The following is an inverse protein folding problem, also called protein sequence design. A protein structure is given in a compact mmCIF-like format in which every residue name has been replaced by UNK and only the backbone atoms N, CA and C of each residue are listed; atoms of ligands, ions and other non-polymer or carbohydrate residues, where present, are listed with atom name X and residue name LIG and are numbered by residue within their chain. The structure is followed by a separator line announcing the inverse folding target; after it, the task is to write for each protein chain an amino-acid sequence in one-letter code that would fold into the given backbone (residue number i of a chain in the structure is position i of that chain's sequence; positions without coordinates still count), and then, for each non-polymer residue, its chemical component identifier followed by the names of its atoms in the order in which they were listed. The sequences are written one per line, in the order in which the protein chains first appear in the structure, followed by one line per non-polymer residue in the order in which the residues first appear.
data_IF_104849564434
#
_entry.id   IF_104849564434
#
_cell.length_a   1.000
_cell.length_b   1.000
_cell.length_c   1.000
_cell.angle_alpha   90.00
_cell.angle_beta   90.00
_cell.angle_gamma   90.00
#
_symmetry.space_group_name_H-M   'P 1'
#
loop_
_entity.id
_entity.type
_entity.pdbx_description
1 polymer ?
#
# COMPACT_ATOMS: atom_id res chain seq x y z
N UNK A 1 16.16 -11.36 -17.04
CA UNK A 1 15.53 -9.99 -16.08
C UNK A 1 14.84 -10.15 -15.39
N UNK A 2 14.37 -9.46 -14.31
CA UNK A 2 13.37 -9.08 -13.10
C UNK A 2 12.33 -8.34 -14.24
N UNK A 3 11.23 -8.69 -14.03
CA UNK A 3 10.64 -7.52 -14.67
C UNK A 3 10.41 -6.48 -14.35
N UNK A 4 9.95 -5.72 -14.89
CA UNK A 4 10.28 -3.82 -15.31
C UNK A 4 9.58 -3.35 -13.92
N UNK A 5 8.44 -3.99 -12.45
CA UNK A 5 7.74 -3.83 -12.03
C UNK A 5 8.74 -4.02 -10.54
N UNK A 6 9.50 -5.82 -11.08
CA UNK A 6 10.41 -5.94 -9.63
C UNK A 6 11.82 -5.47 -9.53
N UNK A 7 12.07 -4.07 -10.67
CA UNK A 7 13.46 -3.60 -10.57
C UNK A 7 13.46 -2.54 -9.54
N UNK A 8 14.52 -2.95 -8.70
CA UNK A 8 14.99 -2.28 -7.96
C UNK A 8 15.18 -0.50 -8.16
N UNK A 9 14.40 0.39 -7.52
CA UNK A 9 13.96 1.63 -7.53
C UNK A 9 14.82 2.91 -6.62
N UNK A 10 15.23 1.65 -5.27
CA UNK A 10 15.22 2.45 -3.99
C UNK A 10 15.62 1.17 -3.38
N UNK A 11 15.84 1.48 -1.98
CA UNK A 11 15.75 0.81 -0.48
C UNK A 11 14.64 1.46 0.27
N UNK A 12 13.63 0.32 0.90
CA UNK A 12 12.39 0.29 1.72
C UNK A 12 13.34 0.87 2.88
N UNK A 13 14.08 1.20 3.39
CA UNK A 13 14.74 1.92 4.92
C UNK A 13 14.52 3.09 4.42
N UNK A 14 14.95 3.91 3.13
CA UNK A 14 14.91 5.09 2.63
C UNK A 14 13.55 5.91 2.79
N UNK A 15 12.53 4.89 2.78
CA UNK A 15 11.41 5.49 2.39
C UNK A 15 10.68 6.53 4.23
N UNK A 16 9.91 7.19 3.33
CA UNK A 16 9.11 8.34 5.22
C UNK A 16 8.17 6.68 5.52
N UNK A 17 7.58 7.04 6.69
CA UNK A 17 6.97 5.72 7.85
C UNK A 17 5.21 5.31 6.96
N UNK A 18 5.35 6.44 6.53
CA UNK A 18 3.67 5.50 5.78
C UNK A 18 3.62 4.86 4.41
N UNK A 19 4.50 5.50 3.40
CA UNK A 19 4.43 4.61 2.41
C UNK A 19 5.83 3.43 2.53
N UNK A 20 6.45 3.69 3.61
CA UNK A 20 7.68 2.53 4.24
C UNK A 20 6.44 1.40 5.16
N UNK A 21 5.82 1.32 5.62
CA UNK A 21 4.68 0.49 6.55
C UNK A 21 3.88 0.29 5.11
N UNK A 22 3.10 0.50 4.27
CA UNK A 22 2.53 0.82 3.28
C UNK A 22 3.14 -0.63 2.47
N UNK A 23 4.20 -0.79 1.93
CA UNK A 23 5.11 -1.70 1.58
C UNK A 23 5.21 -2.88 2.34
N UNK A 24 5.33 -2.61 3.46
CA UNK A 24 5.85 -3.95 4.71
C UNK A 24 4.21 -4.44 4.92
N UNK A 25 3.24 -3.65 5.26
CA UNK A 25 1.96 -4.58 5.17
C UNK A 25 2.04 -5.52 3.59
N UNK A 26 2.02 -4.59 2.54
CA UNK A 26 1.91 -5.16 1.26
C UNK A 26 2.52 -6.44 1.10
N UNK A 27 3.77 -6.63 1.65
CA UNK A 27 4.67 -7.79 1.25
C UNK A 27 4.04 -9.12 2.55
N UNK A 28 4.15 -8.17 3.92
CA UNK A 28 3.33 -8.97 4.56
C UNK A 28 2.11 -9.85 4.32
N UNK A 29 0.87 -9.36 3.87
CA UNK A 29 0.08 -8.99 3.66
C UNK A 29 -0.43 -10.22 2.29
N UNK A 30 0.81 -10.43 1.59
CA UNK A 30 0.84 -11.34 0.19
C UNK A 30 1.43 -12.30 1.11
N UNK A 31 2.74 -12.17 1.80
CA UNK A 31 3.06 -13.86 2.64
C UNK A 31 2.02 -14.41 3.30
N UNK A 32 1.60 -13.98 4.61
CA UNK A 32 0.77 -14.51 5.84
C UNK A 32 -0.74 -14.09 5.40
N UNK A 33 -1.29 -13.38 4.60
CA UNK A 33 -2.61 -12.80 4.70
C UNK A 33 -2.76 -11.80 5.45
N UNK A 34 -4.38 -11.46 5.54
CA UNK A 34 -5.19 -10.83 6.21
C UNK A 34 -4.80 -10.63 7.72
N UNK A 35 -5.22 -11.72 8.02
CA UNK A 35 -5.15 -12.33 9.56
C UNK A 35 -3.64 -11.42 10.32
N UNK A 36 -2.57 -11.65 9.62
CA UNK A 36 -1.12 -11.74 10.02
C UNK A 36 -0.76 -10.00 9.97
N UNK A 37 -1.75 -9.41 9.29
CA UNK A 37 -1.63 -8.08 9.18
C UNK A 37 -2.20 -7.44 10.36
N UNK A 38 -3.47 -7.92 10.58
CA UNK A 38 -3.98 -7.31 11.61
C UNK A 38 -3.63 -7.56 13.11
N UNK A 39 -2.54 -8.53 13.33
CA UNK A 39 -2.06 -8.69 14.73
C UNK A 39 -0.50 -7.39 14.47
N UNK A 40 0.02 -7.22 13.79
CA UNK A 40 1.15 -5.86 13.27
C UNK A 40 0.46 -4.43 13.18
N UNK A 41 -0.61 -4.44 12.64
CA UNK A 41 -1.42 -3.28 12.56
C UNK A 41 -2.05 -2.97 14.32
N UNK A 42 -1.94 -1.78 15.15
CA UNK A 42 -2.62 -0.88 15.85
C UNK A 42 -4.30 -1.08 16.12
N UNK A 43 -4.81 -2.23 15.53
CA UNK A 43 -6.56 -2.17 15.24
C UNK A 43 -6.40 -3.26 13.75
N UNK A 44 -8.03 -3.57 14.30
CA UNK A 44 -8.38 -4.11 13.11
C UNK A 44 -8.95 -3.91 11.62
N UNK A 45 -9.52 -2.58 12.03
CA UNK A 45 -9.88 -1.52 11.38
C UNK A 45 -8.86 -1.17 10.42
N UNK A 46 -7.21 -0.85 10.36
CA UNK A 46 -6.31 -0.69 9.47
C UNK A 46 -6.10 -1.78 8.74
N UNK A 47 -5.71 -3.29 9.16
CA UNK A 47 -5.50 -4.31 9.00
C UNK A 47 -7.25 -4.82 7.79
N UNK A 48 -8.11 -4.89 7.72
CA UNK A 48 -9.97 -4.58 6.76
C UNK A 48 -9.72 -3.51 6.03
N UNK A 49 -9.44 -2.27 5.90
CA UNK A 49 -9.25 -1.34 5.50
C UNK A 49 -8.01 -2.07 4.05
N UNK A 50 -7.08 -2.02 4.85
CA UNK A 50 -5.63 -2.94 3.53
C UNK A 50 -6.16 -3.70 3.33
N UNK A 51 -6.28 -4.89 3.63
CA UNK A 51 -7.18 -6.24 2.60
C UNK A 51 -7.85 -5.58 1.39
N UNK A 52 -9.49 -5.06 1.44
CA UNK A 52 -9.74 -4.19 1.01
C UNK A 52 -9.16 -3.53 -0.44
N UNK A 53 -8.43 -2.69 -0.11
CA UNK A 53 -7.55 -2.33 -0.89
C UNK A 53 -6.59 -3.37 -1.60
N UNK A 54 -6.05 -4.31 -1.08
CA UNK A 54 -4.85 -5.33 -2.16
C UNK A 54 -5.64 -6.22 -2.79
N UNK A 55 -7.65 -6.80 -2.06
CA UNK A 55 -8.20 -7.49 -2.34
C UNK A 55 -8.21 -7.07 -4.39
N UNK A 56 -8.99 -5.72 -4.14
CA UNK A 56 -9.29 -4.78 -5.22
C UNK A 56 -8.46 -4.55 -6.21
N UNK A 57 -7.24 -3.93 -5.77
CA UNK A 57 -6.26 -3.77 -6.69
C UNK A 57 -5.23 -4.84 -7.22
N UNK A 58 -5.38 -6.30 -6.50
CA UNK A 58 -4.54 -7.31 -7.59
C UNK A 58 -5.69 -8.24 -8.36
N UNK A 59 -7.43 -7.98 -7.70
CA UNK A 59 -8.09 -8.44 -9.19
C UNK A 59 -8.42 -7.58 -10.40
N UNK A 60 -7.63 -5.98 -9.92
CA UNK A 60 -8.11 -5.21 -11.26
C UNK A 60 -6.98 -4.70 -11.85
N UNK A 61 -6.02 -5.03 -11.41
CA UNK A 61 -4.28 -4.45 -11.63
C UNK A 61 -4.63 -5.21 -13.47
N UNK A 62 -3.52 -4.58 -14.40
CA UNK A 62 -3.52 -4.27 -15.98
C UNK A 62 -2.24 -5.76 -15.95
N UNK A 63 -1.66 -5.84 -15.23
CA UNK A 63 -0.31 -6.83 -15.18
C UNK A 63 -0.34 -7.56 -13.67
N UNK A 64 0.42 -8.44 -13.52
CA UNK A 64 0.95 -8.93 -12.31
C UNK A 64 1.39 -8.26 -11.36
N UNK A 65 1.08 -7.83 -10.33
CA UNK A 65 1.91 -6.73 -9.18
C UNK A 65 2.98 -7.40 -8.88
N UNK A 66 3.94 -6.96 -9.01
CA UNK A 66 5.67 -7.49 -8.33
C UNK A 66 5.64 -6.73 -7.33
N UNK A 67 6.30 -7.81 -6.09
CA UNK A 67 6.60 -7.17 -4.58
C UNK A 67 8.13 -8.19 -4.68
N UNK A 68 9.10 -7.54 -3.80
CA UNK A 68 10.03 -8.28 -2.69
C UNK A 68 9.53 -9.30 -2.19
N UNK A 69 9.97 -10.37 -1.63
CA UNK A 69 9.98 -10.82 0.04
C UNK A 69 10.18 -9.94 1.10
N UNK A 70 9.30 -10.15 2.00
CA UNK A 70 9.20 -9.50 3.44
C UNK A 70 10.91 -8.92 3.92
N UNK A 71 12.21 -9.92 3.67
CA UNK A 71 13.34 -9.57 4.25
C UNK A 71 14.17 -8.58 3.03
N UNK A 72 13.39 -8.65 2.30
CA UNK A 72 14.20 -7.94 1.13
C UNK A 72 14.64 -6.52 1.20
N UNK A 73 15.73 -5.98 1.49
CA UNK A 73 15.70 -4.62 1.87
C UNK A 73 15.53 -3.58 0.30
N UNK A 74 15.44 -4.17 -0.69
CA UNK A 74 15.34 -3.24 -2.00
C UNK A 74 13.88 -2.73 -2.18
N UNK A 75 13.42 -1.22 -2.26
CA UNK A 75 12.19 -1.08 -3.18
C UNK A 75 11.61 -1.74 -4.36
N UNK A 76 10.79 -2.33 -4.88
CA UNK A 76 10.61 -2.68 -6.41
C UNK A 76 9.69 -1.37 -7.03
N UNK A 77 9.74 -1.41 -8.16
CA UNK A 77 9.00 -0.37 -8.89
C UNK A 77 7.49 -0.26 -8.72
N UNK A 78 6.75 -1.32 -8.63
CA UNK A 78 5.67 -1.73 -8.72
C UNK A 78 5.26 -1.40 -7.22
N UNK A 79 6.14 -1.89 -6.20
CA UNK A 79 6.06 -1.26 -4.79
C UNK A 79 6.03 0.26 -4.55
N UNK A 80 7.06 0.72 -5.43
CA UNK A 80 6.94 2.77 -4.91
C UNK A 80 6.14 2.67 -6.01
N UNK A 81 5.05 2.48 -6.95
CA UNK A 81 4.04 3.34 -6.88
C UNK A 81 2.91 3.02 -6.52
N UNK A 82 2.51 1.52 -5.78
CA UNK A 82 1.35 0.88 -4.98
C UNK A 82 1.78 1.66 -3.76
N UNK A 83 3.23 2.36 -2.98
CA UNK A 83 3.08 3.24 -1.73
C UNK A 83 2.64 4.82 -1.90
N UNK A 84 3.35 5.26 -3.88
CA UNK A 84 2.39 6.63 -3.44
C UNK A 84 1.41 6.48 -4.02
N UNK A 85 0.59 5.70 -4.68
CA UNK A 85 -0.79 6.28 -4.40
C UNK A 85 -1.15 6.28 -2.86
N UNK A 86 -0.69 5.16 -2.05
CA UNK A 86 -1.25 5.16 -0.52
C UNK A 86 -0.95 6.79 0.19
N UNK A 87 0.26 7.29 -0.27
CA UNK A 87 0.39 8.14 0.16
C UNK A 87 -0.25 9.52 -0.07
N UNK A 88 -0.25 9.80 -1.56
CA UNK A 88 -1.26 10.57 -2.17
C UNK A 88 -2.93 10.59 -1.80
N UNK A 89 -2.95 9.49 -1.57
CA UNK A 89 -4.67 9.57 -1.67
C UNK A 89 -4.83 9.95 0.38
N UNK A 90 -3.80 9.35 1.25
CA UNK A 90 -4.24 9.61 2.50
C UNK A 90 -3.89 11.72 2.52
N UNK A 91 -3.19 12.04 1.69
CA UNK A 91 -2.58 13.17 2.05
C UNK A 91 -3.75 13.91 1.17
N UNK A 92 -4.91 13.47 0.71
CA UNK A 92 -5.99 14.31 -0.14
C UNK A 92 -6.12 14.41 -1.58
N UNK A 93 -4.31 14.00 -2.41
CA UNK A 93 -3.73 14.77 -3.14
C UNK A 93 -4.98 14.02 -4.53
N UNK A 94 -5.90 13.74 -4.63
CA UNK A 94 -7.11 12.81 -5.16
C UNK A 94 -6.78 12.90 -6.26
N UNK A 95 -6.59 13.89 -7.39
CA UNK A 95 -5.94 14.46 -8.39
C UNK A 95 -4.86 13.40 -9.32
N UNK A 96 -3.62 13.85 -8.45
CA UNK A 96 -2.24 12.45 -8.76
C UNK A 96 -2.15 11.23 -8.37
N UNK A 97 -3.47 11.30 -7.05
CA UNK A 97 -3.51 9.64 -6.95
C UNK A 97 -4.42 9.19 -7.85
N UNK A 98 -5.61 9.53 -8.36
CA UNK A 98 -6.11 8.77 -9.16
C UNK A 98 -4.91 8.93 -10.46
N UNK A 99 -4.90 9.49 -10.81
CA UNK A 99 -3.61 9.11 -11.95
C UNK A 99 -2.67 7.98 -11.75
N UNK A 100 -2.17 8.14 -10.55
CA UNK A 100 -1.66 6.34 -9.95
C UNK A 100 -2.33 5.68 -10.28
N UNK A 101 -3.98 5.40 -10.30
CA UNK A 101 -4.63 4.24 -9.54
C UNK A 101 -4.81 3.79 -11.25
N UNK A 102 -5.10 5.01 -11.95
CA UNK A 102 -5.19 4.69 -13.66
C UNK A 102 -3.63 4.40 -13.89
N UNK A 103 -3.05 3.99 -13.82
CA UNK A 103 -1.46 3.67 -14.06
C UNK A 103 -1.27 1.95 -14.00
N UNK A 104 -2.19 1.39 -12.67
CA UNK A 104 -2.09 0.23 -11.83
C UNK A 104 -3.26 -0.89 -12.18
N UNK A 105 -4.57 -0.12 -12.15
CA UNK A 105 -5.87 -1.22 -12.61
C UNK A 105 -6.34 -0.32 -13.90
N UNK A 106 -7.32 -1.37 -14.23
CA UNK A 106 -8.08 -1.42 -15.79
C UNK A 106 -9.27 0.46 -14.81
N UNK A 107 -9.73 0.85 -16.06
CA UNK A 107 -9.94 2.52 -15.89
C UNK A 107 -11.36 2.70 -14.52
N UNK A 108 -11.96 1.25 -14.73
CA UNK A 108 -13.47 1.07 -14.24
C UNK A 108 -13.07 0.84 -12.85
N UNK A 109 -12.12 0.47 -12.34
CA UNK A 109 -11.71 0.06 -11.20
C UNK A 109 -10.82 1.34 -10.31
N UNK A 110 -10.30 2.45 -11.30
CA UNK A 110 -9.57 3.26 -10.24
C UNK A 110 -10.29 3.65 -9.48
N UNK A 111 -11.51 4.16 -9.93
CA UNK A 111 -11.94 5.18 -8.89
C UNK A 111 -12.16 4.38 -7.59
N UNK A 112 -12.68 3.14 -7.01
CA UNK A 112 -12.97 2.28 -6.13
C UNK A 112 -11.35 2.34 -5.41
N UNK A 113 -10.28 1.95 -6.71
CA UNK A 113 -9.02 1.84 -6.04
C UNK A 113 -8.92 3.19 -5.14
N UNK A 114 -8.77 4.16 -5.65
CA UNK A 114 -8.14 5.29 -4.94
C UNK A 114 -9.31 6.18 -3.86
N UNK A 115 -10.61 5.22 -3.41
CA UNK A 115 -11.28 5.45 -2.28
C UNK A 115 -10.74 4.32 -1.37
N UNK A 116 -10.35 3.28 -1.80
CA UNK A 116 -9.90 2.05 -0.92
C UNK A 116 -8.08 2.36 -0.58
N UNK A 117 -7.34 3.07 -1.23
CA UNK A 117 -6.24 3.99 -0.96
C UNK A 117 -6.45 4.66 0.21
N UNK A 118 -6.62 5.72 0.10
CA UNK A 118 -7.56 6.79 0.91
C UNK A 118 -7.91 6.39 2.36
N UNK A 119 -8.70 5.17 2.14
CA UNK A 119 -9.09 4.62 3.73
C UNK A 119 -8.17 4.02 4.18
N UNK A 120 -7.26 3.22 3.31
CA UNK A 120 -6.05 2.33 3.80
C UNK A 120 -5.25 2.94 4.40
N UNK A 121 -4.51 4.38 3.33
CA UNK A 121 -3.55 5.21 3.81
C UNK A 121 -3.70 5.67 4.84
N UNK A 122 -5.17 6.15 5.45
CA UNK A 122 -5.97 7.41 6.57
C UNK A 122 -5.96 5.97 7.43
N UNK A 123 -6.20 4.94 7.45
CA UNK A 123 -5.86 3.78 9.03
C UNK A 123 -4.63 3.75 8.96
N UNK A 124 -3.28 3.51 8.12
CA UNK A 124 -1.81 2.97 8.69
C UNK A 124 -1.41 4.86 9.04
N UNK A 125 -1.74 5.51 8.64
CA UNK A 125 -1.61 7.12 9.09
C UNK A 125 -1.82 6.99 10.66
N UNK A 126 -3.38 6.44 11.45
CA UNK A 126 -3.55 6.67 12.48
C UNK A 126 -2.74 5.42 13.36
N UNK A 127 -2.47 4.45 12.49
CA UNK A 127 -1.48 3.49 13.34
C UNK A 127 -0.08 3.64 13.84
N UNK A 128 0.40 4.83 13.01
CA UNK A 128 1.86 5.76 13.19
C UNK A 128 1.88 6.35 14.18
N UNK A 129 0.60 7.32 14.78
CA UNK A 129 0.44 7.91 16.07
C UNK A 129 0.38 7.14 16.93
N UNK A 130 1.51 7.23 18.09
CA UNK A 130 0.79 6.43 19.38
C UNK A 130 -0.42 6.74 19.67
N UNK A 131 -1.00 6.25 20.77
CA UNK A 131 -2.47 6.42 21.55
C UNK A 131 -1.95 8.42 22.08
N UNK A 132 -3.11 9.01 22.28
CA UNK A 132 -2.63 10.13 23.33
C UNK A 132 -3.12 9.52 24.30
N UNK A 133 -2.01 9.87 25.59
CA UNK A 133 -2.59 9.89 26.76
C UNK A 133 -3.27 10.65 27.55
N UNK A 134 -4.50 10.40 27.36
CA UNK A 134 -5.05 11.51 28.67
C UNK A 134 -4.86 11.45 29.80
N UNK A 135 -4.17 12.56 30.27
CA UNK A 135 -3.85 12.83 31.81
C UNK A 135 -5.53 12.86 32.64
#
# INVERSE_FOLDING_TARGET
MPSPGGRPVGRLDALPPLPGLAVRALRRWCDEGPTALARDLAGPEAADAFDALCRHCLAACRRPLMRHGAGCPCLGADEAVFARLVELAAEGAREEALWIACALVRPEAALSLLALAEQAGLALARALVPPARLH
#
